data_IF_684815813697
#
_entry.id   IF_684815813697
#
_cell.length_a   1.000
_cell.length_b   1.000
_cell.length_c   1.000
_cell.angle_alpha   90.00
_cell.angle_beta   90.00
_cell.angle_gamma   90.00
#
_symmetry.space_group_name_H-M   'P 1'
#
loop_
_entity.id
_entity.type
_entity.pdbx_description
1 polymer ?
#
# COMPACT_ATOMS: atom_id res chain seq x y z
N UNK A 1 -22.97 30.53 -12.61
CA UNK A 1 -21.67 30.46 -13.88
C UNK A 1 -22.04 29.96 -15.45
N UNK A 2 -21.03 30.41 -15.94
CA UNK A 2 -21.72 30.77 -17.29
C UNK A 2 -21.45 29.35 -18.26
N UNK A 3 -22.20 28.79 -19.39
CA UNK A 3 -21.46 27.77 -20.06
C UNK A 3 -20.08 27.49 -20.38
N UNK A 4 -19.41 28.97 -20.69
CA UNK A 4 -17.77 28.91 -20.88
C UNK A 4 -16.84 28.82 -19.99
N UNK A 5 -17.30 28.63 -18.97
CA UNK A 5 -16.79 28.80 -17.97
C UNK A 5 -16.62 27.43 -17.12
N UNK A 6 -18.24 26.47 -17.52
CA UNK A 6 -18.27 24.93 -16.96
C UNK A 6 -17.20 24.16 -18.04
N UNK A 7 -17.79 24.77 -19.04
CA UNK A 7 -16.62 23.90 -20.32
C UNK A 7 -15.30 24.00 -19.79
N UNK A 8 -14.42 25.05 -19.25
CA UNK A 8 -13.18 25.12 -19.55
C UNK A 8 -12.91 24.97 -18.08
N UNK A 9 -13.89 24.76 -17.04
CA UNK A 9 -13.47 23.81 -15.71
C UNK A 9 -13.27 22.06 -15.92
N UNK A 10 -14.15 21.49 -16.84
CA UNK A 10 -13.89 20.47 -17.29
C UNK A 10 -13.29 19.95 -18.48
N UNK A 11 -12.35 20.81 -19.65
CA UNK A 11 -11.44 20.56 -20.20
C UNK A 11 -9.94 20.66 -19.33
N UNK A 12 -9.83 21.19 -18.57
CA UNK A 12 -9.04 21.68 -17.49
C UNK A 12 -8.76 20.02 -16.74
N UNK A 13 -9.94 19.75 -15.72
CA UNK A 13 -9.76 18.58 -15.33
C UNK A 13 -9.02 17.21 -16.29
N UNK A 14 -10.17 17.12 -17.53
CA UNK A 14 -9.62 15.90 -18.31
C UNK A 14 -8.13 16.14 -18.61
N UNK A 15 -7.34 16.92 -18.85
CA UNK A 15 -6.18 17.31 -19.15
C UNK A 15 -5.53 16.59 -17.23
N UNK A 16 -5.80 16.86 -16.58
CA UNK A 16 -5.31 16.44 -15.33
C UNK A 16 -5.52 15.31 -15.09
N UNK A 17 -6.83 14.49 -15.31
CA UNK A 17 -6.61 13.20 -15.50
C UNK A 17 -5.47 11.88 -16.66
N UNK A 18 -5.23 13.04 -17.50
CA UNK A 18 -4.53 12.18 -18.62
C UNK A 18 -3.00 12.37 -18.13
N UNK A 19 -3.07 13.16 -17.18
CA UNK A 19 -1.68 13.08 -16.14
C UNK A 19 -1.44 12.56 -15.00
N UNK A 20 -2.74 11.42 -15.00
CA UNK A 20 -2.72 10.39 -13.70
C UNK A 20 -3.22 11.46 -12.51
N UNK A 21 -3.70 12.60 -12.75
CA UNK A 21 -4.25 13.19 -11.19
C UNK A 21 -5.60 13.07 -11.15
N UNK A 22 -5.65 12.64 -9.48
CA UNK A 22 -7.27 12.69 -9.40
C UNK A 22 -7.56 13.83 -8.07
N UNK A 23 -8.86 14.45 -8.66
CA UNK A 23 -9.60 15.17 -7.16
C UNK A 23 -10.32 14.22 -6.41
N UNK A 24 -9.49 14.56 -4.99
CA UNK A 24 -10.46 13.64 -4.06
C UNK A 24 -10.94 13.92 -2.58
N UNK A 25 -11.66 14.12 -1.90
CA UNK A 25 -11.93 14.80 -0.42
C UNK A 25 -11.18 13.99 0.85
N UNK A 26 -10.57 14.92 1.32
CA UNK A 26 -9.71 14.25 2.78
C UNK A 26 -10.35 15.00 4.03
N UNK A 27 -11.03 14.39 4.77
CA UNK A 27 -11.07 14.94 6.35
C UNK A 27 -9.49 14.64 6.95
N UNK A 28 -9.46 16.14 7.61
CA UNK A 28 -8.27 16.08 8.72
C UNK A 28 -8.64 17.29 9.50
N UNK A 29 -7.12 17.45 10.09
CA UNK A 29 -7.42 18.71 10.90
C UNK A 29 -7.20 20.33 10.37
N UNK A 30 -7.73 20.91 10.63
CA UNK A 30 -7.86 22.12 9.77
C UNK A 30 -6.57 22.84 9.78
N UNK A 31 -5.80 22.79 11.01
CA UNK A 31 -4.29 23.03 11.08
C UNK A 31 -3.22 22.56 10.36
N UNK A 32 -3.47 20.97 9.58
CA UNK A 32 -2.99 20.24 8.33
C UNK A 32 -2.98 20.80 7.20
N UNK A 33 -4.17 21.66 6.82
CA UNK A 33 -4.34 21.40 5.66
C UNK A 33 -3.50 22.23 4.59
N UNK A 34 -2.88 23.97 5.05
CA UNK A 34 -1.78 23.80 4.47
C UNK A 34 -0.47 23.11 4.15
N UNK A 35 -0.29 22.04 5.28
CA UNK A 35 0.65 21.25 4.77
C UNK A 35 0.21 20.01 3.70
N UNK A 36 -0.97 19.13 4.18
CA UNK A 36 -1.49 18.42 2.98
C UNK A 36 -1.82 19.18 1.75
N UNK A 37 -2.08 20.48 1.44
CA UNK A 37 -1.78 20.52 0.00
C UNK A 37 -0.62 20.78 -0.53
N UNK A 38 -0.14 21.36 0.77
CA UNK A 38 1.75 21.11 0.21
C UNK A 38 2.53 20.06 -0.46
N UNK A 39 2.46 18.99 0.21
CA UNK A 39 2.27 17.85 0.78
C UNK A 39 1.93 16.83 -0.92
N UNK A 40 0.43 17.22 -1.29
CA UNK A 40 0.17 16.44 -2.29
C UNK A 40 0.50 17.37 -3.48
N UNK A 41 0.78 18.16 -3.46
CA UNK A 41 1.71 19.33 -4.83
C UNK A 41 3.14 18.69 -5.38
N UNK A 42 3.90 18.14 -4.12
CA UNK A 42 4.94 17.94 -4.47
C UNK A 42 4.87 16.45 -4.99
N UNK A 43 3.84 15.65 -3.88
CA UNK A 43 3.80 14.02 -4.38
C UNK A 43 3.24 14.23 -6.20
N UNK A 44 2.08 15.38 -6.61
CA UNK A 44 1.98 15.27 -7.88
C UNK A 44 2.99 15.46 -8.96
N UNK A 45 4.17 15.82 -8.56
CA UNK A 45 5.46 16.02 -9.84
C UNK A 45 5.74 14.29 -10.48
N UNK A 46 6.52 14.51 -11.43
CA UNK A 46 7.06 13.34 -12.15
C UNK A 46 8.17 13.83 -11.74
N UNK A 47 9.17 13.91 -10.56
CA UNK A 47 10.22 13.72 -10.52
C UNK A 47 10.79 12.60 -9.65
N UNK A 48 12.19 12.41 -9.73
CA UNK A 48 13.19 11.31 -8.82
C UNK A 48 12.72 11.78 -7.24
N UNK A 49 12.41 12.77 -6.53
CA UNK A 49 12.43 13.48 -5.74
C UNK A 49 11.06 13.22 -4.93
N UNK A 50 9.98 12.97 -5.83
CA UNK A 50 8.85 13.13 -5.44
C UNK A 50 8.28 11.37 -5.63
N UNK A 51 9.18 10.69 -6.16
CA UNK A 51 9.15 9.82 -6.15
C UNK A 51 9.89 8.66 -4.84
N UNK A 52 11.15 9.13 -4.42
CA UNK A 52 11.45 9.21 -2.78
C UNK A 52 10.29 9.45 -1.74
N UNK A 53 10.15 10.87 -1.86
CA UNK A 53 9.09 11.11 -1.08
C UNK A 53 7.97 10.45 -0.73
N UNK A 54 7.16 9.79 -1.66
CA UNK A 54 6.01 8.63 -2.14
C UNK A 54 6.59 7.30 -1.47
N UNK A 55 7.87 7.13 -1.70
CA UNK A 55 7.98 6.09 -0.89
C UNK A 55 8.37 6.27 0.91
N UNK A 56 9.26 7.01 1.27
CA UNK A 56 9.28 7.74 2.69
C UNK A 56 7.87 7.67 3.21
N UNK A 57 6.86 8.03 2.68
CA UNK A 57 5.77 8.92 3.49
C UNK A 57 5.12 7.28 3.35
N UNK A 58 5.17 6.50 2.62
CA UNK A 58 4.18 5.38 3.02
C UNK A 58 4.75 4.35 3.61
N UNK A 59 6.17 4.71 3.56
CA UNK A 59 6.81 3.89 4.83
C UNK A 59 6.43 4.12 6.33
N UNK A 60 6.25 5.18 6.41
CA UNK A 60 6.01 6.40 7.71
C UNK A 60 4.68 6.04 8.06
N UNK A 61 3.29 5.73 7.27
CA UNK A 61 2.28 5.30 7.55
C UNK A 61 2.04 3.70 7.65
N UNK A 62 2.80 3.22 6.56
CA UNK A 62 2.21 1.61 7.13
C UNK A 62 2.58 1.06 8.51
N UNK A 63 3.76 1.62 8.99
CA UNK A 63 4.12 1.27 10.41
C UNK A 63 4.94 0.32 10.52
N UNK A 64 5.41 0.12 11.41
CA UNK A 64 6.58 -1.21 11.86
C UNK A 64 5.49 -2.27 11.12
N UNK A 65 6.56 -3.44 10.01
CA UNK A 65 6.03 -4.15 9.58
C UNK A 65 5.91 -4.95 10.88
N UNK A 66 4.68 -6.16 10.72
CA UNK A 66 4.16 -6.89 12.14
C UNK A 66 5.77 -7.50 12.40
N UNK A 67 5.91 -7.88 13.64
CA UNK A 67 7.28 -8.40 13.86
C UNK A 67 7.61 -10.06 13.10
N UNK A 68 8.19 -10.08 12.75
CA UNK A 68 8.54 -11.71 11.91
C UNK A 68 7.71 -12.56 13.14
N UNK A 69 7.10 -13.96 12.96
CA UNK A 69 6.89 -14.61 13.88
C UNK A 69 7.90 -15.26 14.11
N UNK A 70 8.41 -16.01 15.19
CA UNK A 70 9.46 -16.14 15.76
C UNK A 70 9.78 -17.85 15.91
N UNK A 71 8.52 -18.48 14.25
CA UNK A 71 8.89 -19.73 14.00
C UNK A 71 10.06 -19.65 13.38
N UNK A 72 11.19 -19.15 12.51
CA UNK A 72 12.09 -19.77 12.18
C UNK A 72 13.28 -19.95 14.10
N UNK A 73 12.97 -18.68 15.30
CA UNK A 73 13.38 -19.04 16.74
C UNK A 73 12.75 -20.03 17.40
N UNK A 74 11.46 -20.50 17.00
CA UNK A 74 11.20 -21.98 17.52
C UNK A 74 11.27 -22.76 16.70
N UNK A 75 12.08 -22.86 15.13
CA UNK A 75 11.90 -24.33 14.72
C UNK A 75 13.96 -24.22 15.03
N UNK A 76 14.45 -23.87 15.09
CA UNK A 76 15.92 -23.83 15.96
C UNK A 76 15.89 -23.94 17.41
N UNK A 77 14.86 -24.36 18.17
CA UNK A 77 15.00 -24.39 19.47
C UNK A 77 14.13 -25.82 19.69
N UNK A 78 13.58 -26.31 18.34
CA UNK A 78 13.28 -27.91 18.31
C UNK A 78 14.10 -28.66 18.59
N UNK A 79 14.13 -29.68 19.67
CA UNK A 79 14.72 -30.90 19.93
C UNK A 79 14.66 -32.02 18.56
N UNK A 80 14.26 -31.75 17.44
CA UNK A 80 14.23 -32.07 16.48
C UNK A 80 15.33 -31.61 14.68
N UNK A 81 15.77 -30.31 15.79
CA UNK A 81 16.93 -30.01 14.82
C UNK A 81 18.14 -31.20 14.61
N UNK A 82 18.45 -30.83 13.57
CA UNK A 82 19.34 -32.03 12.67
C UNK A 82 18.71 -33.57 12.95
N UNK A 83 17.34 -33.91 13.59
CA UNK A 83 17.16 -35.10 13.44
C UNK A 83 16.65 -35.66 12.09
N UNK A 84 17.41 -36.85 11.29
CA UNK A 84 16.36 -36.84 9.91
C UNK A 84 15.15 -37.48 10.13
N UNK A 85 14.23 -36.85 9.89
CA UNK A 85 12.80 -37.25 9.28
C UNK A 85 12.58 -37.32 8.44
N UNK A 86 12.05 -38.51 8.29
CA UNK A 86 10.96 -38.92 6.72
C UNK A 86 9.84 -38.18 7.11
N UNK A 87 10.19 -37.50 5.27
CA UNK A 87 9.12 -36.34 5.11
C UNK A 87 8.48 -37.04 4.08
N UNK A 88 8.37 -38.14 3.41
CA UNK A 88 7.37 -39.03 2.93
C UNK A 88 6.08 -38.90 4.02
N UNK A 89 5.26 -38.45 2.66
CA UNK A 89 3.61 -38.34 3.29
C UNK A 89 3.11 -39.31 2.26
N UNK A 90 2.37 -40.46 2.24
CA UNK A 90 1.42 -41.20 1.36
C UNK A 90 0.67 -40.74 1.18
N UNK A 91 0.40 -40.79 -0.38
CA UNK A 91 -0.65 -40.20 -1.00
C UNK A 91 -2.05 -40.68 -0.90
N UNK A 92 -3.07 -40.55 -0.21
CA UNK A 92 -4.40 -41.19 0.41
C UNK A 92 -5.26 -40.87 -0.11
N UNK A 93 -6.31 -41.49 -1.04
CA UNK A 93 -7.71 -41.13 -1.47
C UNK A 93 -8.44 -39.64 -0.50
N UNK A 94 -8.17 -39.65 0.72
CA UNK A 94 -8.92 -39.33 1.69
C UNK A 94 -9.88 -39.76 1.90
N UNK A 95 -10.64 -39.69 3.08
CA UNK A 95 -12.01 -39.83 3.51
C UNK A 95 -13.25 -39.49 2.78
N UNK A 96 -14.27 -40.25 2.37
CA UNK A 96 -15.09 -39.68 1.77
C UNK A 96 -16.20 -38.50 2.64
N UNK A 97 -16.21 -37.55 2.77
CA UNK A 97 -17.01 -36.49 3.64
C UNK A 97 -17.88 -36.49 2.27
N UNK A 98 -19.45 -35.88 2.90
CA UNK A 98 -20.79 -35.83 2.22
C UNK A 98 -20.95 -34.16 2.60
N UNK A 99 -20.57 -32.97 1.72
CA UNK A 99 -20.57 -31.80 1.99
C UNK A 99 -22.15 -31.49 1.43
#
# INVERSE_FOLDING_TARGET
MGSSQNRAIRNYRSRLGERGLARFEVLGRDTDRDLIRSLARRLSEDTPEASELRATVSQSIAGAPPKPGGILAALRRSPLVNAELDLSRPLEEGRKVDL
#
